data_IF_309437598736
#
_entry.id   IF_309437598736
#
_cell.length_a   1.000
_cell.length_b   1.000
_cell.length_c   1.000
_cell.angle_alpha   90.00
_cell.angle_beta   90.00
_cell.angle_gamma   90.00
#
_symmetry.space_group_name_H-M   'P 1'
#
loop_
_entity.id
_entity.type
_entity.pdbx_description
1 polymer ?
#
# COMPACT_ATOMS: atom_id res chain seq x y z
N UNK A 1 1.48 4.24 4.72
CA UNK A 1 0.53 5.31 4.29
C UNK A 1 -0.94 4.70 4.55
N UNK A 2 -1.06 3.67 3.95
CA UNK A 2 -2.54 2.77 4.14
C UNK A 2 -2.98 3.00 5.11
N UNK A 3 -2.12 2.14 6.37
CA UNK A 3 -2.59 2.12 7.58
C UNK A 3 -2.77 3.29 8.14
N UNK A 4 -2.26 4.43 8.15
CA UNK A 4 -2.91 5.66 8.99
C UNK A 4 -4.20 6.02 8.70
N UNK A 5 -4.79 5.85 7.50
CA UNK A 5 -5.56 6.05 6.68
C UNK A 5 -6.97 5.25 6.83
N UNK A 6 -6.25 3.91 7.08
CA UNK A 6 -7.74 3.03 7.74
C UNK A 6 -8.14 2.97 9.22
N UNK A 7 -6.94 3.22 10.04
CA UNK A 7 -6.78 3.93 11.44
C UNK A 7 -8.08 4.06 12.11
N UNK A 8 -8.53 5.66 11.69
CA UNK A 8 -9.95 5.89 12.00
C UNK A 8 -11.25 4.74 12.11
N UNK A 9 -11.12 4.14 11.03
CA UNK A 9 -12.36 3.55 10.94
C UNK A 9 -11.70 1.99 11.24
N UNK A 10 -10.50 1.38 11.39
CA UNK A 10 -10.68 -0.22 11.78
C UNK A 10 -9.23 -0.23 12.74
N UNK A 11 -8.97 0.16 13.60
CA UNK A 11 -8.09 0.72 14.50
C UNK A 11 -7.34 -1.30 14.96
N UNK A 12 -9.01 -1.81 14.86
CA UNK A 12 -8.15 -3.21 15.69
C UNK A 12 -7.67 -4.34 13.85
N UNK A 13 -8.28 -3.98 13.00
CA UNK A 13 -7.35 -4.47 11.72
C UNK A 13 -6.11 -3.89 11.30
N UNK A 14 -5.66 -2.20 11.62
CA UNK A 14 -4.71 -1.65 11.89
C UNK A 14 -3.53 -2.00 13.09
N UNK A 15 -3.95 -2.40 14.36
CA UNK A 15 -3.41 -3.08 15.14
C UNK A 15 -2.49 -4.58 14.55
N UNK A 16 -3.60 -5.08 14.14
CA UNK A 16 -3.56 -6.78 13.64
C UNK A 16 -2.17 -6.26 12.41
N UNK A 17 -2.14 -5.56 11.60
CA UNK A 17 -1.46 -5.27 10.42
C UNK A 17 0.08 -4.98 10.82
N UNK A 18 0.28 -4.42 12.31
CA UNK A 18 0.92 -4.05 12.98
C UNK A 18 2.19 -4.69 13.81
N UNK A 19 1.63 -6.42 13.79
CA UNK A 19 1.97 -7.21 14.56
C UNK A 19 3.44 -7.65 13.91
N UNK A 20 4.61 -8.26 14.79
CA UNK A 20 5.53 -9.02 13.87
C UNK A 20 5.24 -10.01 13.43
N UNK A 21 5.91 -10.46 11.67
CA UNK A 21 5.36 -11.60 11.12
C UNK A 21 4.28 -11.37 10.28
N UNK A 22 3.38 -10.32 10.32
CA UNK A 22 1.95 -9.58 9.57
C UNK A 22 2.02 -10.19 7.98
N UNK A 23 1.61 -10.53 7.24
CA UNK A 23 1.62 -10.47 5.92
C UNK A 23 0.63 -10.16 5.41
N UNK A 24 0.21 -8.94 4.61
CA UNK A 24 -0.71 -8.46 4.13
C UNK A 24 -1.59 -9.37 2.77
N UNK A 25 -0.64 -10.18 2.45
CA UNK A 25 -1.02 -11.10 1.19
C UNK A 25 -1.46 -12.15 2.04
N UNK A 26 -0.98 -12.70 2.78
CA UNK A 26 -1.17 -14.59 3.45
C UNK A 26 -2.51 -13.85 3.90
N UNK A 27 -2.43 -12.57 4.83
CA UNK A 27 -4.01 -12.16 5.42
C UNK A 27 -5.28 -12.08 4.10
N UNK A 28 -4.66 -11.93 3.28
CA UNK A 28 -5.81 -11.95 2.49
C UNK A 28 -5.80 -12.98 1.84
N UNK A 29 -5.56 -14.00 1.76
CA UNK A 29 -5.57 -15.38 1.13
C UNK A 29 -6.19 -16.25 2.27
N UNK A 30 -5.72 -16.05 3.77
CA UNK A 30 -6.80 -16.27 4.89
C UNK A 30 -7.81 -16.61 4.36
N UNK A 31 -8.34 -14.67 4.32
CA UNK A 31 -9.55 -14.32 4.42
C UNK A 31 -10.57 -14.91 3.25
N UNK A 32 -10.02 -15.07 2.27
CA UNK A 32 -10.46 -15.62 0.83
C UNK A 32 -11.11 -17.07 1.33
N UNK A 33 -10.19 -18.07 2.27
CA UNK A 33 -10.17 -19.00 2.18
C UNK A 33 -9.51 -20.05 1.78
N UNK A 34 -8.29 -19.56 1.18
CA UNK A 34 -7.22 -20.40 0.50
C UNK A 34 -6.03 -21.11 1.54
N UNK A 35 -5.46 -20.38 2.66
CA UNK A 35 -4.90 -21.04 3.35
C UNK A 35 -5.52 -20.83 4.72
N UNK A 36 -4.82 -22.13 5.37
CA UNK A 36 -5.15 -21.67 6.96
C UNK A 36 -4.20 -20.70 7.61
N UNK A 37 -4.34 -20.01 9.11
CA UNK A 37 -2.88 -19.98 10.14
C UNK A 37 -2.51 -20.95 10.59
N UNK A 38 -2.86 -22.21 10.30
CA UNK A 38 -1.62 -23.25 11.03
C UNK A 38 -0.57 -23.34 9.59
N UNK A 39 -1.40 -22.69 8.05
CA UNK A 39 -0.19 -23.18 6.71
C UNK A 39 0.89 -21.94 6.79
N UNK A 40 0.06 -20.53 7.31
CA UNK A 40 0.76 -19.38 7.48
C UNK A 40 2.02 -19.72 8.29
N UNK A 41 2.09 -19.93 9.61
CA UNK A 41 2.86 -20.52 10.74
C UNK A 41 3.47 -21.65 10.40
N UNK A 42 3.41 -22.78 9.54
CA UNK A 42 4.59 -23.46 9.03
C UNK A 42 5.09 -22.46 7.56
N UNK A 43 4.93 -22.02 7.35
CA UNK A 43 5.47 -21.14 6.11
C UNK A 43 6.51 -20.20 6.69
N UNK A 44 6.12 -19.58 8.41
CA UNK A 44 6.95 -18.69 8.71
C UNK A 44 7.99 -19.41 9.10
N UNK A 45 7.37 -20.57 10.03
CA UNK A 45 8.90 -21.10 10.21
C UNK A 45 9.84 -22.25 9.49
N UNK A 46 9.74 -22.03 8.33
CA UNK A 46 9.91 -22.55 7.06
C UNK A 46 9.82 -24.25 7.10
N UNK A 47 9.00 -24.88 7.62
CA UNK A 47 8.40 -26.16 7.20
C UNK A 47 8.02 -26.10 5.92
N UNK A 48 6.79 -25.09 5.30
CA UNK A 48 6.43 -25.46 4.32
C UNK A 48 6.72 -23.84 3.36
N UNK A 49 6.25 -23.94 2.23
CA UNK A 49 6.65 -23.02 1.22
C UNK A 49 5.05 -22.38 0.91
N UNK A 50 4.65 -21.17 1.05
CA UNK A 50 3.31 -20.19 0.38
C UNK A 50 3.82 -19.31 -0.69
N UNK A 51 5.35 -19.15 -1.11
CA UNK A 51 5.55 -18.24 -1.73
C UNK A 51 4.74 -18.24 -3.49
N UNK A 52 4.55 -18.86 -3.97
CA UNK A 52 3.81 -18.95 -4.84
C UNK A 52 2.64 -18.41 -4.73
N UNK A 53 1.85 -18.61 -3.91
CA UNK A 53 0.55 -18.48 -3.26
C UNK A 53 0.61 -16.67 -2.76
N UNK A 54 1.39 -16.57 -2.45
CA UNK A 54 1.96 -15.06 -1.65
C UNK A 54 2.14 -13.75 -2.75
N UNK A 55 2.54 -14.62 -3.66
CA UNK A 55 3.09 -13.71 -5.44
C UNK A 55 1.75 -13.41 -5.86
N UNK A 56 0.89 -14.37 -5.78
CA UNK A 56 -0.85 -14.15 -6.23
C UNK A 56 -1.49 -13.12 -5.31
N UNK A 57 -1.57 -13.22 -4.55
CA UNK A 57 -2.40 -12.48 -3.52
C UNK A 57 -1.32 -10.98 -3.38
N UNK A 58 -0.12 -11.36 -3.64
CA UNK A 58 0.20 -9.30 -3.75
C UNK A 58 -0.19 -8.85 -5.19
N UNK A 59 -0.22 -9.72 -6.03
CA UNK A 59 -0.86 -8.89 -7.49
C UNK A 59 -2.05 -8.71 -6.69
N UNK A 60 -3.35 -9.48 -6.50
CA UNK A 60 -4.89 -9.09 -6.18
C UNK A 60 -4.53 -7.60 -5.12
N UNK A 61 -3.57 -7.83 -4.24
CA UNK A 61 -3.86 -6.74 -2.59
C UNK A 61 -3.69 -4.94 -3.53
N UNK A 62 -2.32 -5.60 -4.59
CA UNK A 62 -2.23 -4.32 -4.99
C UNK A 62 -3.00 -3.52 -6.07
N UNK A 63 -3.30 -4.76 -6.95
CA UNK A 63 -4.36 -4.13 -8.08
C UNK A 63 -6.00 -3.78 -7.25
N UNK A 64 -6.14 -4.21 -6.87
CA UNK A 64 -7.33 -4.08 -6.19
C UNK A 64 -7.26 -2.79 -5.32
N UNK A 65 -6.09 -2.25 -4.62
CA UNK A 65 -5.93 -1.10 -4.17
C UNK A 65 -6.16 0.11 -5.07
N UNK A 66 -5.52 -0.35 -6.38
CA UNK A 66 -5.47 0.79 -7.47
C UNK A 66 -6.75 0.38 -8.01
N UNK A 67 -7.91 0.32 -7.57
CA UNK A 67 -9.27 -0.16 -8.14
C UNK A 67 -9.68 -0.74 -9.69
N UNK A 68 -8.70 -2.18 -9.57
CA UNK A 68 -8.91 -2.73 -11.06
C UNK A 68 -10.13 -3.49 -10.60
N UNK A 69 -10.92 -3.67 -11.87
CA UNK A 69 -12.22 -4.45 -12.12
C UNK A 69 -11.39 -6.19 -12.52
N UNK A 70 -12.51 -7.06 -12.42
CA UNK A 70 -12.55 -8.19 -12.60
C UNK A 70 -12.08 -8.81 -13.60
N UNK A 71 -12.81 -8.46 -14.50
CA UNK A 71 -11.94 -8.90 -16.11
C UNK A 71 -10.29 -8.27 -16.42
N UNK A 72 -10.10 -7.40 -15.67
CA UNK A 72 -8.57 -6.95 -16.11
C UNK A 72 -7.87 -8.25 -14.55
N UNK A 73 -8.46 -7.89 -13.79
CA UNK A 73 -7.94 -9.21 -12.88
C UNK A 73 -7.36 -10.01 -13.27
N UNK A 74 -8.80 -11.19 -14.03
CA UNK A 74 -8.41 -12.55 -14.45
C UNK A 74 -7.32 -12.66 -15.24
N UNK A 75 -7.30 -11.42 -16.33
CA UNK A 75 -6.51 -11.74 -17.38
C UNK A 75 -4.44 -11.38 -16.76
N UNK A 76 -4.81 -10.27 -15.85
CA UNK A 76 -3.33 -10.49 -15.29
C UNK A 76 -3.02 -11.81 -14.61
N UNK A 77 -3.98 -12.72 -13.87
CA UNK A 77 -3.66 -13.36 -12.95
C UNK A 77 -4.24 -15.05 -13.82
N UNK A 78 -4.84 -15.52 -15.01
CA UNK A 78 -5.61 -16.32 -15.77
C UNK A 78 -6.42 -17.01 -15.15
N UNK A 79 -6.91 -16.43 -13.92
CA UNK A 79 -8.38 -16.92 -13.04
C UNK A 79 -9.36 -16.35 -13.96
N UNK A 80 -10.44 -17.34 -13.24
CA UNK A 80 -12.03 -17.00 -14.42
C UNK A 80 -11.85 -15.40 -13.69
N UNK A 81 -12.97 -14.72 -14.51
CA UNK A 81 -13.93 -13.35 -14.43
C UNK A 81 -14.38 -13.52 -12.50
N UNK A 82 -15.18 -14.93 -12.47
CA UNK A 82 -16.30 -14.93 -11.52
C UNK A 82 -14.68 -15.48 -10.24
N UNK A 83 -14.14 -16.28 -10.11
CA UNK A 83 -12.96 -16.09 -9.02
C UNK A 83 -12.21 -14.61 -8.72
N UNK A 84 -11.81 -13.99 -9.81
CA UNK A 84 -11.03 -12.45 -9.58
C UNK A 84 -12.36 -11.49 -9.05
N UNK A 85 -13.76 -12.01 -9.27
CA UNK A 85 -14.77 -11.26 -8.50
C UNK A 85 -14.65 -11.80 -7.05
N UNK A 86 -15.10 -12.70 -6.19
CA UNK A 86 -14.88 -13.10 -5.81
C UNK A 86 -14.00 -12.85 -4.96
N UNK A 87 -12.75 -12.75 -5.44
CA UNK A 87 -11.66 -12.25 -4.69
C UNK A 87 -11.49 -10.48 -4.79
N UNK A 88 -11.62 -10.11 -5.80
CA UNK A 88 -12.49 -8.89 -5.15
C UNK A 88 -13.18 -8.50 -4.58
N UNK A 89 -14.15 -8.73 -4.05
CA UNK A 89 -15.30 -8.92 -3.06
C UNK A 89 -14.18 -9.41 -1.64
N UNK A 90 -13.52 -10.75 -1.48
CA UNK A 90 -12.85 -10.48 -0.04
C UNK A 90 -11.83 -9.95 -0.02
N UNK A 91 -10.92 -8.90 -0.96
CA UNK A 91 -10.39 -7.82 -0.54
C UNK A 91 -11.11 -6.61 -0.23
N UNK A 92 -12.33 -5.81 -0.39
CA UNK A 92 -12.61 -5.59 -0.01
C UNK A 92 -13.62 -5.54 1.48
N UNK A 93 -13.92 -6.53 1.20
CA UNK A 93 -14.78 -6.56 3.42
C UNK A 93 -13.58 -6.42 3.69
N UNK A 94 -12.26 -7.46 3.62
CA UNK A 94 -11.11 -7.37 4.55
C UNK A 94 -10.61 -5.52 4.92
N UNK A 95 -10.63 -4.90 3.77
CA UNK A 95 -10.24 -3.77 3.79
C UNK A 95 -11.55 -2.56 3.69
N UNK A 96 -12.03 -2.83 4.43
CA UNK A 96 -13.41 -2.18 3.80
C UNK A 96 -13.03 -0.47 4.32
N UNK A 97 -12.47 -0.27 5.19
CA UNK A 97 -12.19 1.02 5.96
C UNK A 97 -11.60 1.93 4.56
N UNK A 98 -10.84 1.49 3.31
CA UNK A 98 -9.75 2.39 2.26
C UNK A 98 -10.83 2.18 1.81
N UNK A 99 -11.97 1.78 1.66
CA UNK A 99 -13.60 2.20 0.67
C UNK A 99 -13.91 3.45 1.63
N UNK A 100 -14.66 3.03 2.74
CA UNK A 100 -14.91 4.08 3.69
C UNK A 100 -14.50 5.65 3.61
N UNK A 101 -12.92 5.62 3.32
CA UNK A 101 -11.51 6.55 3.79
C UNK A 101 -12.08 7.42 2.43
N UNK A 102 -12.11 6.77 1.39
CA UNK A 102 -12.15 7.23 -0.14
C UNK A 102 -13.50 8.04 -0.17
N UNK A 103 -14.68 7.09 -0.24
CA UNK A 103 -16.27 8.11 -0.02
C UNK A 103 -16.13 9.23 0.99
N UNK A 104 -15.90 9.47 1.99
CA UNK A 104 -15.60 10.32 2.81
C UNK A 104 -14.93 11.49 2.07
N UNK A 105 -13.97 11.46 0.68
CA UNK A 105 -13.08 12.48 0.74
C UNK A 105 -14.30 13.42 -0.31
N UNK A 106 -14.01 14.55 0.04
CA UNK A 106 -15.19 15.73 -0.54
C UNK A 106 -13.97 15.99 -2.32
N UNK A 107 -14.62 15.61 -2.83
CA UNK A 107 -14.21 15.66 -4.78
C UNK A 107 -14.70 16.81 -5.02
N UNK A 108 -13.82 18.06 -5.20
CA UNK A 108 -14.29 19.56 -5.99
C UNK A 108 -14.17 19.24 -7.79
N UNK A 109 -15.09 19.52 -8.38
CA UNK A 109 -15.80 19.82 -9.77
C UNK A 109 -15.36 21.19 -10.49
N UNK A 110 -14.30 21.30 -10.74
CA UNK A 110 -13.97 22.74 -11.18
C UNK A 110 -13.60 22.98 -12.59
N UNK A 111 -14.42 23.40 -13.52
CA UNK A 111 -14.40 23.04 -15.33
C UNK A 111 -14.27 21.56 -15.98
N UNK A 112 -14.87 21.26 -15.33
CA UNK A 112 -14.91 19.67 -15.68
C UNK A 112 -14.03 18.90 -15.08
N UNK A 113 -13.20 19.06 -14.76
CA UNK A 113 -12.14 18.30 -13.89
C UNK A 113 -12.56 18.06 -12.29
N UNK A 114 -12.10 16.90 -12.23
CA UNK A 114 -11.89 16.51 -10.17
C UNK A 114 -10.98 16.62 -9.49
N UNK A 115 -11.41 16.81 -8.92
CA UNK A 115 -9.95 17.37 -8.09
C UNK A 115 -10.11 16.74 -6.61
N UNK A 116 -9.29 16.04 -5.64
CA UNK A 116 -8.94 15.91 -3.96
C UNK A 116 -8.02 16.28 -3.30
N UNK A 117 -8.26 17.20 -2.58
CA UNK A 117 -6.98 17.64 -1.41
C UNK A 117 -6.32 16.38 -0.61
N UNK A 118 -5.55 16.35 -0.51
CA UNK A 118 -4.58 15.31 0.46
C UNK A 118 -4.70 15.71 1.62
N UNK A 119 -5.05 15.34 2.75
CA UNK A 119 -5.71 15.74 3.69
C UNK A 119 -4.12 15.83 4.57
N UNK A 120 -2.63 15.42 4.60
CA UNK A 120 -1.78 15.56 4.91
C UNK A 120 -0.75 16.48 4.39
N UNK A 121 -0.83 16.51 3.16
CA UNK A 121 -0.02 17.45 2.23
C UNK A 121 -0.63 19.10 2.27
N UNK A 122 -2.11 19.10 2.46
CA UNK A 122 -2.63 19.95 1.70
C UNK A 122 -3.12 20.31 0.03
N UNK A 123 -2.30 19.19 -0.49
CA UNK A 123 -2.38 19.38 -1.96
C UNK A 123 -3.18 19.02 -2.94
N UNK A 124 -4.02 19.92 -3.57
CA UNK A 124 -4.84 19.53 -4.61
C UNK A 124 -4.13 18.23 -6.12
N UNK A 125 -4.91 17.58 -6.19
CA UNK A 125 -4.69 16.78 -7.16
C UNK A 125 -6.17 16.56 -8.02
N UNK A 126 -5.23 15.78 -9.33
CA UNK A 126 -6.54 15.91 -10.24
C UNK A 126 -6.74 14.35 -10.16
N UNK A 127 -7.99 13.91 -10.40
CA UNK A 127 -8.77 12.80 -10.77
C UNK A 127 -9.03 12.60 -12.04
N UNK A 128 -8.70 11.50 -12.44
CA UNK A 128 -9.23 11.01 -14.01
C UNK A 128 -10.82 10.12 -13.61
N UNK A 129 -10.44 9.62 -12.48
CA UNK A 129 -11.83 8.60 -11.87
C UNK A 129 -12.32 8.98 -10.32
N UNK A 130 -13.31 9.21 -10.16
CA UNK A 130 -13.62 9.18 -8.63
C UNK A 130 -12.71 7.65 -8.15
N UNK A 131 -13.14 6.99 -8.28
CA UNK A 131 -12.24 5.76 -7.85
C UNK A 131 -10.76 5.43 -7.61
N UNK A 132 -10.21 6.66 -8.01
CA UNK A 132 -8.61 7.06 -8.04
C UNK A 132 -8.39 7.92 -6.59
N UNK A 133 -9.80 7.90 -6.02
CA UNK A 133 -9.11 8.87 -5.08
C UNK A 133 -8.18 8.47 -3.85
N UNK A 134 -8.47 6.92 -3.60
CA UNK A 134 -7.60 6.40 -2.84
C UNK A 134 -6.24 6.28 -2.93
N UNK A 135 -5.62 5.88 -3.92
CA UNK A 135 -4.60 5.54 -4.52
C UNK A 135 -3.88 7.20 -4.78
N UNK A 136 -4.67 8.20 -5.25
CA UNK A 136 -3.73 9.33 -5.81
C UNK A 136 -3.51 9.50 -4.43
N UNK A 137 -4.17 9.94 -3.15
CA UNK A 137 -3.87 10.20 -1.32
C UNK A 137 -2.90 9.69 -1.82
N UNK A 138 -2.82 7.92 -1.33
CA UNK A 138 -2.25 7.51 -0.61
C UNK A 138 -0.55 7.62 -1.29
N UNK A 139 -0.63 7.44 -2.25
CA UNK A 139 0.63 7.98 -3.30
C UNK A 139 1.55 9.43 -2.98
N UNK A 140 0.52 10.58 -3.15
CA UNK A 140 0.92 11.76 -3.00
C UNK A 140 1.09 12.25 -1.54
N UNK A 141 1.00 11.29 -0.60
CA UNK A 141 1.14 11.12 0.71
C UNK A 141 2.57 10.77 1.01
N UNK A 142 2.50 9.30 0.08
CA UNK A 142 4.10 8.96 0.55
C UNK A 142 5.15 9.37 -0.17
N UNK A 143 4.87 10.56 -1.04
CA UNK A 143 5.96 11.16 -1.90
C UNK A 143 5.97 11.89 -1.06
N UNK A 144 5.14 12.92 -0.37
CA UNK A 144 5.07 13.95 0.19
C UNK A 144 5.95 13.95 1.88
N UNK A 145 5.38 12.51 2.27
CA UNK A 145 6.57 12.18 3.20
C UNK A 145 8.07 12.14 3.31
N UNK A 146 7.95 11.18 2.04
CA UNK A 146 9.65 10.81 1.43
C UNK A 146 10.34 12.42 0.98
N UNK A 147 9.54 13.49 0.74
CA UNK A 147 10.15 14.36 0.51
C UNK A 147 10.58 15.36 1.46
N UNK A 148 10.01 15.39 2.35
CA UNK A 148 10.00 15.69 3.94
C UNK A 148 11.38 15.11 4.38
N UNK A 149 11.64 13.87 4.24
CA UNK A 149 12.43 13.20 5.03
C UNK A 149 13.82 13.47 4.35
N UNK A 150 13.48 13.57 2.60
CA UNK A 150 15.05 13.99 2.06
C UNK A 150 15.20 15.40 2.91
N UNK A 151 14.48 16.31 2.34
CA UNK A 151 14.47 17.67 3.63
C UNK A 151 15.63 17.87 4.69
N UNK A 152 14.77 17.03 5.54
CA UNK A 152 15.46 16.83 6.81
C UNK A 152 17.07 16.36 6.90
N UNK A 153 17.19 15.29 6.16
CA UNK A 153 18.44 14.66 6.14
C UNK A 153 19.17 15.13 5.69
N UNK A 154 19.30 15.95 4.38
CA UNK A 154 20.19 17.34 3.88
C UNK A 154 20.81 17.94 4.85
N UNK A 155 19.94 18.33 5.91
CA UNK A 155 19.61 19.52 6.79
C UNK A 155 21.19 18.69 7.50
N UNK A 156 21.14 17.48 7.86
CA UNK A 156 22.12 16.82 8.83
C UNK A 156 23.51 16.10 7.87
N UNK A 157 23.20 15.84 7.20
CA UNK A 157 23.60 14.50 6.25
C UNK A 157 24.42 14.80 5.07
N UNK A 158 23.46 15.63 4.19
CA UNK A 158 23.46 16.48 3.09
C UNK A 158 24.23 15.50 1.56
N UNK A 159 24.32 14.40 1.62
CA UNK A 159 25.03 13.68 0.45
C UNK A 159 24.37 12.83 -0.22
N UNK A 160 22.87 13.24 -0.85
CA UNK A 160 22.11 12.38 -1.69
C UNK A 160 22.31 12.99 -3.36
N UNK A 161 22.72 11.88 -3.52
CA UNK A 161 23.64 11.79 -4.77
C UNK A 161 22.04 11.14 -6.25
N UNK A 162 21.01 10.54 -5.87
CA UNK A 162 20.41 10.06 -6.08
C UNK A 162 18.62 9.62 -5.67
N UNK A 163 17.74 10.22 -6.34
CA UNK A 163 16.32 9.58 -6.06
C UNK A 163 15.87 8.90 -6.23
N UNK A 164 15.11 7.64 -6.03
CA UNK A 164 14.07 6.86 -7.02
C UNK A 164 12.94 6.15 -6.24
N UNK A 165 11.39 6.90 -7.00
CA UNK A 165 10.45 6.58 -5.82
C UNK A 165 10.52 6.89 -4.10
N UNK A 166 10.82 5.91 -3.24
CA UNK A 166 11.02 5.53 -2.29
C UNK A 166 12.30 5.54 -1.65
N UNK A 167 13.66 5.81 -2.60
CA UNK A 167 14.66 5.07 -2.19
C UNK A 167 15.58 6.20 -2.39
N UNK A 168 16.72 6.44 -1.73
CA UNK A 168 17.67 7.28 -1.79
C UNK A 168 18.81 6.51 -1.91
N UNK A 169 20.14 7.39 -2.96
CA UNK A 169 21.39 6.96 -3.06
C UNK A 169 22.41 8.01 -2.33
N UNK A 170 22.50 7.27 -1.52
CA UNK A 170 23.82 8.89 -0.99
C UNK A 170 25.49 8.20 -0.87
N UNK A 171 26.14 9.56 -0.85
CA UNK A 171 27.64 9.16 -0.84
C UNK A 171 28.36 9.31 0.73
N UNK A 172 28.51 8.36 0.81
CA UNK A 172 29.30 8.08 2.44
C UNK A 172 30.45 7.85 2.01
N UNK A 173 31.32 8.25 3.17
CA UNK A 173 32.82 8.04 3.02
C UNK A 173 32.94 6.82 3.72
N UNK A 174 33.99 5.86 3.08
CA UNK A 174 34.50 4.97 3.48
C UNK A 174 34.92 4.48 5.17
N UNK A 175 34.04 3.76 5.39
CA UNK A 175 34.25 3.62 6.96
C UNK A 175 33.20 3.93 7.82
N UNK A 176 32.24 5.12 7.23
CA UNK A 176 31.13 5.82 8.61
C UNK A 176 29.62 4.97 7.96
N UNK A 177 30.03 3.64 7.08
CA UNK A 177 28.36 3.28 6.45
C UNK A 177 27.40 3.11 7.28
N UNK A 178 27.92 2.57 8.51
CA UNK A 178 27.06 2.03 9.70
C UNK A 178 26.62 3.32 10.63
N UNK A 179 27.60 3.97 10.69
CA UNK A 179 26.89 5.60 11.25
C UNK A 179 25.98 6.37 10.00
N UNK A 180 25.85 6.13 9.22
CA UNK A 180 25.53 6.59 8.32
C UNK A 180 23.58 6.41 8.13
N UNK A 181 23.62 4.90 8.20
CA UNK A 181 22.48 3.93 8.34
C UNK A 181 21.90 4.09 9.53
N UNK A 182 22.73 3.99 10.83
CA UNK A 182 22.09 4.62 12.00
C UNK A 182 21.26 5.98 12.25
N UNK A 183 21.20 6.74 10.84
CA UNK A 183 21.16 8.30 10.95
C UNK A 183 19.83 8.05 10.42
N UNK A 184 19.56 7.38 9.25
CA UNK A 184 18.37 7.50 8.37
C UNK A 184 17.25 6.95 9.08
#
# INVERSE_FOLDING_TARGET
>A
TKRHYMKPYDPDYVEEMSKEGFDPHLDLAKHAGAVTQDQIDKHNSGESSLKSLRKNYKVVNYSATYGVGAAKLSRETGMSVSEASALLDAYWERNWAVKQFAEDQRIRKIDGEMWVQNPVSKFWHNLRYEKDAFSTINQSTGAYCFDKWVALYRTKRGNIIGQFHDESINLVKKGDESEHTNTL
#
